data_IF_242203801582
#
_entry.id   IF_242203801582
#
_cell.length_a   1.000
_cell.length_b   1.000
_cell.length_c   1.000
_cell.angle_alpha   90.00
_cell.angle_beta   90.00
_cell.angle_gamma   90.00
#
_symmetry.space_group_name_H-M   'P 1'
#
loop_
_entity.id
_entity.type
_entity.pdbx_description
1 polymer ?
#
# COMPACT_ATOMS: atom_id res chain seq x y z
N UNK A 1 27.01 2.56 -40.67
CA UNK A 1 28.41 2.28 -40.52
C UNK A 1 28.62 1.45 -38.93
N UNK A 2 28.69 0.03 -39.22
CA UNK A 2 29.32 -0.73 -38.58
C UNK A 2 30.28 -0.82 -37.93
N UNK A 3 30.47 -0.20 -36.42
CA UNK A 3 31.53 -0.15 -35.70
C UNK A 3 32.20 -1.61 -35.77
N UNK A 4 33.56 -1.69 -35.92
CA UNK A 4 34.35 -2.90 -36.08
C UNK A 4 34.83 -3.25 -34.55
N UNK A 5 34.49 -4.08 -34.49
CA UNK A 5 35.09 -4.13 -32.89
C UNK A 5 36.49 -4.36 -33.00
N UNK A 6 37.28 -3.93 -32.06
CA UNK A 6 38.97 -4.06 -32.45
C UNK A 6 38.81 -5.06 -31.29
N UNK A 7 39.49 -6.13 -31.56
CA UNK A 7 39.68 -7.33 -30.64
C UNK A 7 40.99 -7.02 -29.92
N UNK A 8 41.40 -7.15 -28.93
CA UNK A 8 42.99 -7.00 -28.43
C UNK A 8 43.18 -8.65 -27.58
N UNK A 9 44.28 -8.81 -27.56
CA UNK A 9 44.86 -10.28 -27.06
C UNK A 9 45.47 -10.06 -26.12
N UNK A 10 44.96 -10.85 -24.62
CA UNK A 10 45.93 -10.70 -23.99
C UNK A 10 46.19 -12.08 -23.40
N UNK A 11 47.51 -12.04 -22.86
CA UNK A 11 47.72 -13.25 -22.21
C UNK A 11 47.21 -13.46 -20.84
N UNK A 12 46.45 -14.32 -20.16
CA UNK A 12 46.58 -14.49 -18.89
C UNK A 12 46.60 -15.80 -17.98
N UNK A 13 46.83 -15.69 -16.85
CA UNK A 13 46.76 -16.98 -16.19
C UNK A 13 45.93 -17.31 -15.51
N UNK A 14 45.29 -18.82 -15.75
CA UNK A 14 44.32 -19.46 -15.06
C UNK A 14 44.54 -20.53 -14.53
N UNK A 15 43.58 -21.08 -13.51
CA UNK A 15 43.57 -22.30 -13.07
C UNK A 15 43.80 -23.14 -14.04
N UNK A 16 44.12 -24.38 -14.30
CA UNK A 16 44.25 -25.20 -15.15
C UNK A 16 42.27 -26.00 -15.12
N UNK A 17 41.83 -26.22 -13.98
CA UNK A 17 40.49 -26.26 -14.34
C UNK A 17 39.51 -25.65 -14.89
N UNK A 18 39.35 -24.26 -14.13
CA UNK A 18 38.62 -23.03 -15.11
C UNK A 18 38.88 -23.07 -16.40
N UNK A 19 40.33 -23.05 -16.90
CA UNK A 19 40.46 -23.19 -18.45
C UNK A 19 39.85 -24.68 -19.06
N UNK A 20 39.61 -25.53 -18.69
CA UNK A 20 39.30 -26.97 -18.76
C UNK A 20 37.38 -26.78 -18.74
N UNK A 21 37.09 -26.27 -17.86
CA UNK A 21 36.05 -25.93 -17.91
C UNK A 21 35.36 -25.05 -18.58
N UNK A 22 36.03 -23.86 -19.44
CA UNK A 22 35.64 -23.20 -20.68
C UNK A 22 35.72 -24.03 -21.43
N UNK A 23 37.08 -24.86 -22.40
CA UNK A 23 36.78 -25.44 -23.47
C UNK A 23 36.05 -26.77 -23.41
N UNK A 24 35.43 -27.41 -22.25
CA UNK A 24 34.42 -28.43 -22.36
C UNK A 24 33.22 -27.91 -22.67
N UNK A 25 32.75 -26.24 -21.74
CA UNK A 25 31.67 -25.53 -22.01
C UNK A 25 31.36 -24.90 -23.16
N UNK A 26 31.98 -24.55 -23.67
CA UNK A 26 31.55 -23.17 -24.41
C UNK A 26 30.73 -23.73 -25.34
N UNK A 27 31.09 -24.75 -26.63
CA UNK A 27 30.14 -25.31 -26.86
C UNK A 27 28.45 -25.62 -26.72
N UNK A 28 28.53 -26.25 -25.64
CA UNK A 28 27.87 -27.08 -25.07
C UNK A 28 26.64 -25.62 -24.88
N UNK A 29 27.28 -24.66 -24.60
CA UNK A 29 26.32 -23.19 -24.22
C UNK A 29 26.28 -22.24 -25.13
N UNK A 30 26.67 -22.92 -26.69
CA UNK A 30 26.29 -22.18 -27.83
C UNK A 30 27.28 -21.00 -28.22
N UNK A 31 28.10 -20.85 -27.72
CA UNK A 31 29.37 -20.25 -28.26
C UNK A 31 30.19 -20.73 -29.31
N UNK A 32 30.45 -20.03 -30.28
CA UNK A 32 31.35 -20.43 -31.72
C UNK A 32 32.93 -20.38 -30.89
N UNK A 33 33.38 -19.76 -30.40
CA UNK A 33 34.68 -20.15 -29.45
C UNK A 33 34.96 -19.97 -28.05
N UNK A 34 35.98 -20.47 -27.33
CA UNK A 34 36.09 -20.15 -26.20
C UNK A 34 36.52 -18.75 -25.58
N UNK A 35 36.91 -17.54 -26.40
CA UNK A 35 36.86 -16.06 -26.29
C UNK A 35 35.19 -15.89 -26.44
N UNK A 36 34.75 -15.60 -27.17
CA UNK A 36 33.57 -15.06 -27.05
C UNK A 36 32.37 -15.58 -25.56
N UNK A 37 32.72 -17.04 -25.45
CA UNK A 37 32.27 -17.79 -23.82
C UNK A 37 32.79 -16.74 -22.84
N UNK A 38 34.22 -16.34 -22.47
CA UNK A 38 35.26 -15.95 -22.08
C UNK A 38 34.14 -14.47 -22.09
N UNK A 39 34.33 -13.55 -23.14
CA UNK A 39 34.15 -12.35 -23.37
C UNK A 39 32.69 -11.89 -22.78
N UNK A 40 31.55 -12.82 -22.82
CA UNK A 40 30.41 -12.84 -22.44
C UNK A 40 30.14 -13.40 -20.99
N UNK A 41 30.79 -14.37 -19.98
CA UNK A 41 31.11 -14.76 -18.66
C UNK A 41 31.66 -13.34 -18.10
N UNK A 42 32.74 -12.22 -18.56
CA UNK A 42 33.23 -11.34 -17.93
C UNK A 42 31.44 -10.23 -17.70
N UNK A 43 31.21 -10.45 -18.95
CA UNK A 43 30.29 -8.67 -19.28
C UNK A 43 28.65 -9.34 -18.21
N UNK A 44 28.40 -10.69 -18.27
CA UNK A 44 27.09 -10.78 -17.24
C UNK A 44 28.00 -11.08 -16.25
N UNK A 45 29.19 -11.23 -15.42
CA UNK A 45 29.47 -11.29 -14.06
C UNK A 45 29.23 -9.47 -13.89
N UNK A 46 29.96 -8.56 -15.01
CA UNK A 46 29.40 -7.33 -14.70
C UNK A 46 28.25 -6.78 -14.37
N UNK A 47 27.69 -6.89 -15.11
CA UNK A 47 26.28 -6.22 -15.73
C UNK A 47 25.61 -7.13 -14.04
N UNK A 48 25.39 -8.08 -13.91
CA UNK A 48 25.02 -8.63 -12.40
C UNK A 48 25.27 -7.99 -11.30
N UNK A 49 26.53 -7.46 -11.04
CA UNK A 49 26.94 -6.64 -9.94
C UNK A 49 26.44 -5.13 -9.57
N UNK A 50 26.66 -4.84 -11.20
CA UNK A 50 25.90 -3.45 -11.07
C UNK A 50 24.60 -3.56 -10.91
N UNK A 51 23.68 -4.44 -11.25
CA UNK A 51 22.32 -4.60 -11.20
C UNK A 51 22.10 -4.49 -9.53
N UNK A 52 22.83 -5.74 -9.16
CA UNK A 52 23.15 -5.94 -7.70
C UNK A 52 22.83 -4.77 -7.31
N UNK A 53 23.71 -3.75 -6.91
CA UNK A 53 24.33 -2.34 -6.17
C UNK A 53 23.16 -1.86 -6.79
N UNK A 54 22.74 -1.57 -7.94
CA UNK A 54 21.23 -0.74 -8.37
C UNK A 54 19.80 -1.16 -7.53
N UNK A 55 19.77 -2.26 -7.88
CA UNK A 55 18.45 -3.13 -7.12
C UNK A 55 18.74 -2.51 -5.55
N UNK A 56 19.81 -2.48 -4.84
CA UNK A 56 19.51 -2.70 -3.54
C UNK A 56 19.11 -0.62 -3.19
N UNK A 57 19.69 -0.14 -3.77
CA UNK A 57 19.41 1.54 -4.06
C UNK A 57 18.20 2.04 -4.33
N UNK A 58 17.87 1.49 -5.02
CA UNK A 58 16.06 1.59 -5.85
C UNK A 58 14.95 0.62 -4.71
N UNK A 59 15.55 -0.18 -4.13
CA UNK A 59 14.47 -0.83 -3.30
C UNK A 59 14.31 0.43 -1.94
N UNK A 60 15.39 0.88 -1.57
CA UNK A 60 15.39 1.40 -0.31
C UNK A 60 14.84 2.80 -0.54
N UNK A 61 14.91 3.72 -2.19
CA UNK A 61 14.00 4.69 -2.18
C UNK A 61 12.59 4.01 -2.37
N UNK A 62 12.54 3.35 -2.95
CA UNK A 62 10.73 2.47 -3.28
C UNK A 62 10.46 2.45 -2.05
N UNK A 63 10.57 1.70 -0.69
CA UNK A 63 10.57 1.55 0.74
C UNK A 63 10.34 2.99 1.05
N UNK A 64 10.95 4.25 1.00
CA UNK A 64 11.36 5.75 1.62
C UNK A 64 9.90 6.24 1.22
N UNK A 65 9.65 5.88 -0.06
CA UNK A 65 8.51 6.75 -1.01
C UNK A 65 7.37 6.34 -0.33
N UNK A 66 6.83 4.91 -0.45
CA UNK A 66 5.97 4.43 -0.15
C UNK A 66 5.63 4.73 1.76
N UNK A 67 6.67 4.81 2.56
CA UNK A 67 6.02 5.20 3.85
C UNK A 67 5.71 6.94 3.93
N UNK A 68 6.51 7.52 2.96
CA UNK A 68 5.87 9.16 2.71
C UNK A 68 4.63 9.00 2.61
N UNK A 69 4.14 8.68 1.44
CA UNK A 69 3.05 8.54 1.07
C UNK A 69 1.90 8.02 1.97
N UNK A 70 2.21 7.03 2.61
CA UNK A 70 1.28 6.17 3.41
C UNK A 70 1.11 6.77 4.75
N UNK A 71 2.15 7.56 5.42
CA UNK A 71 1.87 8.88 6.02
C UNK A 71 1.15 10.35 6.03
N UNK A 72 1.47 10.57 4.38
CA UNK A 72 0.40 11.62 4.17
C UNK A 72 -0.82 11.30 4.22
N UNK A 73 -1.15 10.33 3.51
CA UNK A 73 -2.66 9.41 3.61
C UNK A 73 -3.39 9.37 5.07
N UNK A 74 -2.44 9.22 5.87
CA UNK A 74 -3.13 9.19 7.52
C UNK A 74 -3.36 9.95 8.09
N UNK A 75 -2.64 11.68 7.54
CA UNK A 75 -2.57 12.60 7.77
C UNK A 75 -3.49 12.93 7.56
N UNK A 76 -4.08 13.23 6.35
CA UNK A 76 -5.11 13.29 5.90
C UNK A 76 -6.59 13.04 6.20
N UNK A 77 -6.48 11.48 6.23
CA UNK A 77 -7.63 10.89 6.88
C UNK A 77 -7.63 11.33 8.65
N UNK A 78 -6.47 11.45 8.85
CA UNK A 78 -6.99 11.95 10.58
C UNK A 78 -8.16 13.25 10.58
N UNK A 79 -7.26 14.31 9.25
CA UNK A 79 -7.74 15.47 9.50
C UNK A 79 -9.19 15.68 8.82
N UNK A 80 -9.76 14.59 8.19
CA UNK A 80 -10.53 14.71 7.63
C UNK A 80 -11.65 14.06 8.67
N UNK A 81 -11.32 13.22 9.31
CA UNK A 81 -12.04 11.89 10.35
C UNK A 81 -12.40 12.78 11.25
N UNK A 82 -11.42 14.48 12.17
CA UNK A 82 -11.62 14.93 12.88
C UNK A 82 -13.09 16.35 12.48
N UNK A 83 -12.55 16.40 11.48
CA UNK A 83 -13.68 17.32 10.87
C UNK A 83 -15.26 16.92 10.56
N UNK A 84 -15.63 15.46 10.85
CA UNK A 84 -16.50 15.03 9.96
C UNK A 84 -17.09 14.46 11.83
N UNK A 85 -16.00 14.13 12.52
CA UNK A 85 -16.53 14.28 14.30
C UNK A 85 -17.13 15.09 14.97
N UNK A 86 -16.39 16.69 14.28
CA UNK A 86 -17.12 17.75 14.75
C UNK A 86 -18.38 18.21 14.41
N UNK A 87 -18.61 17.47 12.57
CA UNK A 87 -19.79 18.05 12.20
C UNK A 87 -20.43 16.92 12.60
N UNK A 88 -20.58 15.87 13.45
CA UNK A 88 -21.63 14.90 14.06
C UNK A 88 -21.71 15.44 15.52
N UNK A 89 -21.11 15.87 15.99
CA UNK A 89 -20.92 16.87 17.76
C UNK A 89 -21.93 17.95 17.24
N UNK A 90 -22.16 18.55 15.83
CA UNK A 90 -22.84 19.58 16.54
C UNK A 90 -23.92 19.64 15.67
N UNK A 91 -24.24 18.06 14.45
CA UNK A 91 -25.48 17.70 14.36
C UNK A 91 -26.27 17.36 16.12
N UNK A 92 -25.93 16.33 16.54
CA UNK A 92 -26.00 16.02 17.84
C UNK A 92 -26.70 17.39 18.75
N UNK A 93 -25.52 18.08 19.41
CA UNK A 93 -26.12 19.28 19.97
C UNK A 93 -27.47 20.10 19.45
N UNK A 94 -27.27 20.36 17.84
CA UNK A 94 -28.31 20.75 17.62
C UNK A 94 -30.08 20.53 17.65
N UNK A 95 -29.96 18.33 17.39
CA UNK A 95 -30.49 17.66 17.83
C UNK A 95 -31.07 17.89 18.85
N UNK A 96 -30.37 17.59 20.34
CA UNK A 96 -30.25 18.13 21.47
C UNK A 96 -31.11 18.94 21.99
N UNK A 97 -31.00 20.09 20.91
CA UNK A 97 -31.56 21.63 21.63
C UNK A 97 -33.01 21.63 21.01
N UNK A 98 -33.56 20.52 20.10
CA UNK A 98 -35.14 20.76 19.31
C UNK A 98 -35.57 19.29 20.26
N UNK A 99 -34.55 18.25 20.79
CA UNK A 99 -35.65 17.29 21.47
C UNK A 99 -34.71 16.63 22.16
N UNK A 100 -35.30 16.72 23.40
CA UNK A 100 -34.95 16.67 25.08
C UNK A 100 -34.82 14.64 24.67
N UNK A 101 -33.36 14.52 24.13
CA UNK A 101 -32.98 13.13 23.80
C UNK A 101 -32.13 12.32 25.54
N UNK A 102 -32.60 11.67 26.16
CA UNK A 102 -32.07 11.11 27.37
C UNK A 102 -30.72 10.30 26.89
N UNK A 103 -29.73 10.30 27.31
CA UNK A 103 -28.30 9.99 27.08
C UNK A 103 -28.57 8.29 27.05
N UNK A 104 -29.28 8.08 27.51
CA UNK A 104 -29.03 6.48 28.18
C UNK A 104 -29.81 5.65 26.77
N UNK A 105 -29.90 6.31 25.94
CA UNK A 105 -30.75 5.61 24.51
C UNK A 105 -29.68 5.67 23.27
N UNK A 106 -28.94 6.25 23.42
CA UNK A 106 -28.11 6.35 22.23
C UNK A 106 -26.83 5.40 21.95
N UNK A 107 -26.65 4.33 23.33
CA UNK A 107 -25.99 3.49 23.45
C UNK A 107 -26.79 2.05 22.13
N UNK A 108 -28.06 2.11 22.45
CA UNK A 108 -29.03 1.30 21.69
C UNK A 108 -28.96 1.83 20.10
N UNK A 109 -29.16 3.44 19.85
CA UNK A 109 -28.86 3.69 18.95
C UNK A 109 -27.79 3.28 17.79
N UNK A 110 -26.49 3.75 18.40
CA UNK A 110 -25.76 2.91 18.19
C UNK A 110 -25.58 2.01 16.97
N UNK A 111 -25.97 0.62 18.10
CA UNK A 111 -25.84 -0.94 17.58
C UNK A 111 -26.82 -1.18 16.10
N UNK A 112 -27.92 -0.11 16.54
CA UNK A 112 -29.24 -0.21 15.08
C UNK A 112 -28.32 0.70 13.75
N UNK A 113 -27.72 1.71 14.19
CA UNK A 113 -27.16 2.21 13.63
C UNK A 113 -25.91 1.49 12.60
N UNK A 114 -24.89 0.58 13.06
CA UNK A 114 -24.16 -0.14 12.72
C UNK A 114 -25.07 -1.44 11.67
N UNK A 115 -25.95 -1.62 12.50
CA UNK A 115 -26.85 -2.75 11.43
C UNK A 115 -27.54 -1.95 10.44
N UNK A 116 -27.95 -0.71 9.97
CA UNK A 116 -28.52 -0.57 9.37
C UNK A 116 -27.83 0.02 8.41
N UNK A 117 -25.92 0.29 8.41
CA UNK A 117 -24.99 0.53 7.84
C UNK A 117 -24.78 -0.67 6.71
N UNK A 118 -24.69 -1.56 7.39
CA UNK A 118 -23.86 -3.02 7.22
C UNK A 118 -24.99 -3.41 6.33
N UNK A 119 -26.76 -3.55 6.23
CA UNK A 119 -27.43 -3.94 5.61
C UNK A 119 -27.54 -3.25 4.18
N UNK A 120 -27.51 -1.93 4.58
CA UNK A 120 -27.51 -0.63 3.28
C UNK A 120 -26.07 -0.68 2.70
N UNK A 121 -24.88 -1.23 3.03
CA UNK A 121 -23.38 -0.92 2.30
C UNK A 121 -23.14 0.36 2.04
N UNK A 122 -23.37 1.16 3.57
CA UNK A 122 -23.06 2.47 3.73
C UNK A 122 -23.96 3.05 3.42
N UNK A 123 -25.18 3.26 3.21
CA UNK A 123 -26.20 4.17 2.63
C UNK A 123 -27.18 3.96 3.50
N UNK A 124 -27.94 5.02 4.24
CA UNK A 124 -28.92 4.51 4.91
C UNK A 124 -30.39 6.08 4.56
N UNK A 125 -31.17 5.56 3.97
CA UNK A 125 -31.73 6.77 3.26
C UNK A 125 -33.02 6.96 4.41
N UNK A 126 -32.91 8.72 4.57
CA UNK A 126 -33.25 9.11 5.63
C UNK A 126 -34.92 8.86 5.64
N UNK A 127 -35.91 8.37 4.54
CA UNK A 127 -37.11 8.11 4.50
C UNK A 127 -37.42 6.60 5.62
N UNK A 128 -36.32 5.88 5.62
CA UNK A 128 -36.59 4.55 5.92
C UNK A 128 -36.08 5.02 7.21
N UNK A 129 -34.94 5.57 7.44
CA UNK A 129 -34.66 6.02 9.03
C UNK A 129 -35.74 6.36 10.20
N UNK A 130 -36.94 7.48 9.33
CA UNK A 130 -38.17 7.76 9.94
C UNK A 130 -39.03 6.76 10.31
N UNK A 131 -38.87 5.76 9.29
CA UNK A 131 -40.03 4.53 9.58
C UNK A 131 -39.40 3.74 10.37
N UNK A 132 -38.82 3.36 10.68
CA UNK A 132 -37.80 2.79 11.88
C UNK A 132 -37.65 3.51 13.14
N UNK A 133 -39.06 4.60 13.46
CA UNK A 133 -38.48 5.19 14.92
C UNK A 133 -38.73 4.02 15.88
N UNK A 134 -37.54 4.41 16.55
CA UNK A 134 -38.05 3.73 18.23
C UNK A 134 -38.58 4.58 18.96
N UNK A 135 -39.97 4.37 19.55
CA UNK A 135 -40.15 4.42 20.79
C UNK A 135 -39.35 5.21 21.91
N UNK A 136 -38.25 6.18 21.73
CA UNK A 136 -37.68 7.07 23.10
C UNK A 136 -38.71 7.41 23.92
N UNK A 137 -38.34 6.86 25.02
CA UNK A 137 -39.72 7.11 26.21
C UNK A 137 -39.09 8.40 26.50
N UNK A 138 -39.66 9.24 25.83
CA UNK A 138 -39.78 10.67 26.57
C UNK A 138 -39.51 10.56 27.98
N UNK A 139 -39.23 11.68 28.76
CA UNK A 139 -39.44 11.88 30.46
C UNK A 139 -41.11 11.88 30.17
N UNK A 140 -42.10 11.22 30.65
CA UNK A 140 -43.44 12.41 31.01
C UNK A 140 -43.13 13.26 32.22
N UNK A 141 -43.61 14.13 31.03
CA UNK A 141 -43.60 15.40 32.60
C UNK A 141 -44.09 14.67 33.62
N UNK A 142 -43.20 14.55 34.75
CA UNK A 142 -43.93 14.46 36.16
C UNK A 142 -44.00 15.65 36.71
N UNK A 143 -44.92 16.79 35.84
CA UNK A 143 -45.60 17.96 37.14
C UNK A 143 -45.97 16.83 38.00
N UNK A 144 -45.16 17.42 39.30
CA UNK A 144 -46.22 17.25 40.51
C UNK A 144 -45.47 18.55 41.61
N UNK A 145 -46.28 19.32 42.14
CA UNK A 145 -46.22 20.31 43.10
C UNK A 145 -45.18 21.14 43.55
#
# INVERSE_FOLDING_TARGET
>A
MMMKQTTEKITVSLPADTLRMADEKYKVLGFENRSDFINTAIREYISRDILRQFSGELAEIYGKIERSEIRNLEEHLSKLSYKIAVEIAQMNLFLTSIMEVPYLDTHKLRGKAVQMVNNSRGYVPLTEAVKSRMEIRYMDDTDES
#
